data_IF_637163929481
#
_entry.id   IF_637163929481
#
_cell.length_a   1.000
_cell.length_b   1.000
_cell.length_c   1.000
_cell.angle_alpha   90.00
_cell.angle_beta   90.00
_cell.angle_gamma   90.00
#
_symmetry.space_group_name_H-M   'P 1'
#
loop_
_entity.id
_entity.type
_entity.pdbx_description
1 polymer ?
#
# COMPACT_ATOMS: atom_id res chain seq x y z
N UNK A 1 -10.24 -10.22 23.51
CA UNK A 1 -11.58 -10.98 22.54
C UNK A 1 -11.98 -10.78 21.69
N UNK A 2 -12.38 -11.87 20.77
CA UNK A 2 -12.37 -11.36 19.28
C UNK A 2 -13.75 -11.05 19.18
N UNK A 3 -14.01 -10.24 17.83
CA UNK A 3 -15.21 -9.78 17.40
C UNK A 3 -16.38 -11.21 16.91
N UNK A 4 -15.74 -12.16 16.47
CA UNK A 4 -16.96 -13.31 16.31
C UNK A 4 -17.28 -13.41 18.04
N UNK A 5 -16.73 -13.35 18.91
CA UNK A 5 -17.51 -13.97 20.23
C UNK A 5 -18.51 -12.83 20.65
N UNK A 6 -17.69 -11.43 20.49
CA UNK A 6 -17.99 -10.62 21.21
C UNK A 6 -20.01 -10.09 20.16
N UNK A 7 -20.03 -11.18 19.60
CA UNK A 7 -21.27 -11.04 18.68
C UNK A 7 -21.76 -12.19 18.58
N UNK A 8 -21.10 -13.54 19.87
CA UNK A 8 -21.78 -14.71 19.63
C UNK A 8 -21.24 -15.60 18.20
N UNK A 9 -21.02 -15.37 17.49
CA UNK A 9 -20.23 -15.52 16.02
C UNK A 9 -19.65 -17.36 16.45
N UNK A 10 -20.22 -18.50 15.78
CA UNK A 10 -19.61 -19.25 16.08
C UNK A 10 -18.96 -20.02 15.00
N UNK A 11 -18.24 -19.19 14.30
CA UNK A 11 -17.86 -19.56 12.58
C UNK A 11 -16.23 -19.44 12.90
N UNK A 12 -15.46 -20.27 12.19
CA UNK A 12 -14.49 -20.42 12.06
C UNK A 12 -13.96 -18.69 11.10
N UNK A 13 -12.50 -18.53 11.10
CA UNK A 13 -12.30 -17.68 10.08
C UNK A 13 -12.15 -17.91 8.66
N UNK A 14 -12.11 -18.65 8.28
CA UNK A 14 -12.41 -19.68 6.69
C UNK A 14 -14.30 -19.67 6.00
N UNK A 15 -15.07 -19.27 7.16
CA UNK A 15 -16.34 -18.84 7.10
C UNK A 15 -17.03 -17.67 7.63
N UNK A 16 -15.99 -16.40 7.30
CA UNK A 16 -16.14 -15.11 8.28
C UNK A 16 -15.74 -14.47 6.53
N UNK A 17 -16.53 -13.54 6.43
CA UNK A 17 -16.28 -12.18 4.99
C UNK A 17 -15.36 -11.66 5.49
N UNK A 18 -15.08 -11.74 7.17
CA UNK A 18 -13.72 -10.34 7.30
C UNK A 18 -12.74 -11.10 8.07
N UNK A 19 -12.24 -10.29 8.47
CA UNK A 19 -11.11 -10.83 9.85
C UNK A 19 -11.65 -10.32 11.02
N UNK A 20 -11.11 -11.36 12.07
CA UNK A 20 -11.70 -11.63 13.10
C UNK A 20 -10.75 -11.23 14.16
N UNK A 21 -10.66 -9.85 13.98
CA UNK A 21 -9.77 -9.29 15.11
C UNK A 21 -10.09 -9.41 16.45
N UNK A 22 -8.88 -8.93 17.04
CA UNK A 22 -8.99 -8.91 18.35
C UNK A 22 -9.30 -7.96 19.26
N UNK A 23 -10.55 -7.16 19.81
CA UNK A 23 -10.67 -6.23 20.28
C UNK A 23 -9.79 -5.45 21.56
N UNK A 24 -9.31 -6.42 22.09
CA UNK A 24 -8.06 -6.26 23.13
C UNK A 24 -6.91 -6.01 23.17
N UNK A 25 -6.56 -6.60 21.75
CA UNK A 25 -4.90 -6.34 21.49
C UNK A 25 -4.53 -6.04 19.39
N UNK A 26 -3.59 -5.44 19.72
CA UNK A 26 -3.46 -5.30 18.20
C UNK A 26 -3.55 -5.97 17.23
N UNK A 27 -4.25 -6.84 16.30
CA UNK A 27 -3.82 -8.16 15.32
C UNK A 27 -3.00 -7.10 13.74
N UNK A 28 -1.98 -7.88 13.81
CA UNK A 28 -1.00 -7.19 12.57
C UNK A 28 -2.09 -7.74 11.58
N UNK A 29 -2.54 -6.72 10.64
CA UNK A 29 -2.95 -7.05 9.08
C UNK A 29 -2.22 -6.45 8.12
N UNK A 30 -2.13 -7.03 6.82
CA UNK A 30 -1.04 -6.48 6.36
C UNK A 30 -1.85 -6.68 4.47
N UNK A 31 -2.09 -5.71 3.91
CA UNK A 31 -2.40 -5.93 2.49
C UNK A 31 -1.30 -6.40 2.05
N UNK A 32 -0.83 -7.45 0.94
CA UNK A 32 0.49 -8.19 0.24
C UNK A 32 -0.18 -7.67 -1.44
N UNK A 33 0.56 -6.73 -2.02
CA UNK A 33 0.02 -6.08 -3.59
C UNK A 33 -0.17 -7.81 -4.31
N UNK A 34 0.97 -8.70 -4.22
CA UNK A 34 0.90 -9.77 -4.60
C UNK A 34 0.02 -10.54 -4.50
N UNK A 35 -0.58 -10.46 -3.41
CA UNK A 35 -1.89 -11.88 -3.13
C UNK A 35 -3.56 -10.71 -3.40
N UNK A 36 -3.21 -9.32 -4.00
CA UNK A 36 -4.05 -8.84 -4.50
C UNK A 36 -3.90 -9.03 -5.88
N UNK A 37 -2.47 -9.16 -6.65
CA UNK A 37 -2.55 -9.34 -7.77
C UNK A 37 -3.17 -10.75 -8.18
N UNK A 38 -3.13 -12.19 -7.27
CA UNK A 38 -3.35 -13.52 -7.40
C UNK A 38 -5.29 -13.33 -7.18
N UNK A 39 -5.57 -12.58 -6.71
CA UNK A 39 -7.01 -12.51 -6.19
C UNK A 39 -8.30 -12.32 -7.62
N UNK A 40 -8.74 -13.59 -7.64
CA UNK A 40 -9.91 -13.23 -8.46
C UNK A 40 -11.54 -12.28 -8.34
N UNK A 41 -11.73 -12.02 -7.21
CA UNK A 41 -12.13 -10.52 -6.75
C UNK A 41 -12.00 -9.86 -7.58
N UNK A 42 -13.13 -9.34 -8.08
CA UNK A 42 -13.41 -7.85 -8.90
C UNK A 42 -12.95 -6.50 -8.44
N UNK A 43 -13.06 -6.54 -7.24
CA UNK A 43 -12.39 -5.54 -6.06
C UNK A 43 -10.65 -5.94 -5.96
N UNK A 44 -10.24 -6.94 -6.26
CA UNK A 44 -9.31 -7.69 -6.03
C UNK A 44 -8.06 -6.49 -7.25
N UNK A 45 -9.22 -6.90 -8.64
CA UNK A 45 -8.55 -6.61 -9.75
C UNK A 45 -8.39 -5.11 -9.83
N UNK A 46 -9.34 -4.42 -9.63
CA UNK A 46 -9.45 -2.78 -9.31
C UNK A 46 -8.02 -2.40 -9.15
N UNK A 47 -8.16 -2.74 -7.64
CA UNK A 47 -7.07 -2.80 -6.87
C UNK A 47 -5.29 -2.68 -7.55
N UNK A 48 -5.41 -3.99 -8.27
CA UNK A 48 -4.54 -4.29 -8.48
C UNK A 48 -4.11 -3.57 -9.59
N UNK A 49 -4.96 -3.12 -11.00
CA UNK A 49 -5.02 -2.30 -11.68
C UNK A 49 -4.52 -0.99 -11.27
N UNK A 50 -4.90 0.19 -10.14
CA UNK A 50 -4.84 0.95 -9.34
C UNK A 50 -3.30 1.25 -8.93
N UNK A 51 -3.07 0.28 -8.42
CA UNK A 51 -1.42 -0.25 -7.69
C UNK A 51 -0.43 0.08 -9.02
N UNK A 52 -1.07 -1.09 -10.01
CA UNK A 52 -0.01 -0.82 -11.24
C UNK A 52 0.50 0.44 -12.05
N UNK A 53 -0.97 0.90 -12.39
CA UNK A 53 -1.11 2.48 -13.11
C UNK A 53 -0.24 3.56 -12.38
N UNK A 54 -0.27 3.72 -10.77
CA UNK A 54 0.05 4.44 -10.02
C UNK A 54 1.73 4.37 -10.00
N UNK A 55 2.18 2.94 -9.88
CA UNK A 55 3.56 2.35 -9.70
C UNK A 55 4.25 2.76 -11.46
N UNK A 56 3.19 2.86 -11.96
CA UNK A 56 3.85 2.88 -13.59
C UNK A 56 4.13 4.70 -13.69
N UNK A 57 3.24 5.44 -13.58
CA UNK A 57 3.16 6.83 -13.74
C UNK A 57 4.68 7.47 -12.65
N UNK A 58 4.60 6.75 -11.11
CA UNK A 58 5.67 7.49 -10.42
C UNK A 58 6.84 7.10 -11.22
N UNK A 59 7.31 6.02 -12.14
CA UNK A 59 8.47 5.24 -12.32
C UNK A 59 8.36 6.28 -13.43
N UNK A 60 8.24 6.57 -14.40
CA UNK A 60 8.08 7.63 -15.73
C UNK A 60 8.23 8.85 -15.08
N UNK A 61 7.82 9.45 -14.38
CA UNK A 61 7.89 10.71 -13.61
C UNK A 61 9.30 10.80 -13.19
N UNK A 62 9.62 9.50 -12.42
CA UNK A 62 10.86 9.95 -11.98
C UNK A 62 12.33 9.39 -13.54
N UNK A 63 12.03 8.67 -14.14
CA UNK A 63 12.82 8.54 -15.40
C UNK A 63 12.81 9.81 -16.59
N UNK A 64 12.06 10.07 -16.42
CA UNK A 64 11.49 11.51 -17.05
C UNK A 64 12.40 13.46 -16.23
N UNK A 65 12.84 12.39 -15.00
CA UNK A 65 13.62 13.30 -14.44
C UNK A 65 12.52 14.78 -13.54
N UNK A 66 11.55 14.51 -13.62
CA UNK A 66 10.19 15.07 -12.97
C UNK A 66 10.52 14.83 -11.73
N UNK A 67 11.25 15.26 -11.08
CA UNK A 67 11.45 15.21 -9.50
C UNK A 67 10.38 16.01 -8.85
N UNK A 68 10.50 17.20 -8.71
CA UNK A 68 8.71 17.31 -7.99
C UNK A 68 7.76 16.89 -8.52
N UNK A 69 7.51 16.30 -9.38
CA UNK A 69 6.51 15.81 -9.62
C UNK A 69 6.12 14.45 -8.74
N UNK A 70 7.03 13.51 -8.76
CA UNK A 70 7.08 12.36 -8.23
C UNK A 70 7.99 12.66 -6.81
N UNK A 71 8.43 13.92 -6.12
CA UNK A 71 7.79 13.63 -5.11
C UNK A 71 6.25 14.08 -4.67
N UNK A 72 5.51 14.78 -5.27
CA UNK A 72 3.71 14.98 -5.11
C UNK A 72 3.85 13.44 -4.84
N UNK A 73 3.86 12.85 -6.13
CA UNK A 73 3.07 11.54 -5.90
C UNK A 73 3.77 10.68 -4.82
N UNK A 74 4.64 10.79 -4.23
CA UNK A 74 5.29 9.83 -3.43
C UNK A 74 4.62 10.42 -2.27
N UNK A 75 4.48 11.60 -1.59
CA UNK A 75 3.99 12.20 -0.67
C UNK A 75 2.67 11.55 -0.47
N UNK A 76 1.45 11.36 -1.24
CA UNK A 76 0.62 10.53 -1.00
C UNK A 76 0.42 9.35 -0.47
N UNK A 77 1.88 8.33 -0.25
CA UNK A 77 1.55 6.94 -0.16
C UNK A 77 1.88 6.76 1.75
N UNK A 78 1.79 7.86 2.05
CA UNK A 78 1.84 8.28 3.48
C UNK A 78 0.52 7.74 4.45
N UNK A 79 0.69 7.28 5.63
CA UNK A 79 -0.44 7.10 6.26
C UNK A 79 -1.74 7.36 6.01
N UNK A 80 -2.80 6.74 5.90
CA UNK A 80 -3.85 7.85 5.92
C UNK A 80 -4.37 7.20 7.40
N UNK A 81 -5.26 8.56 7.38
CA UNK A 81 -5.59 8.52 8.99
C UNK A 81 -7.36 7.78 8.25
N UNK A 82 -7.94 7.42 7.27
CA UNK A 82 -8.64 6.48 7.61
C UNK A 82 -8.83 4.86 7.14
N UNK A 83 -7.88 4.11 6.93
CA UNK A 83 -7.15 2.92 7.33
C UNK A 83 -6.92 2.45 8.19
N UNK A 84 -8.00 2.31 9.25
CA UNK A 84 -6.87 1.62 10.42
C UNK A 84 -7.46 -0.02 10.72
N UNK A 85 -6.44 -0.62 10.18
CA UNK A 85 -6.34 -1.74 10.20
C UNK A 85 -6.11 -2.90 11.66
N UNK A 86 -6.52 -2.14 12.48
CA UNK A 86 -6.61 -2.84 13.95
C UNK A 86 -7.42 -1.96 14.70
N UNK A 87 -7.92 -2.49 15.94
CA UNK A 87 -8.18 -1.26 17.21
C UNK A 87 -7.28 -1.07 18.30
N UNK A 88 -7.02 0.10 18.43
CA UNK A 88 -6.44 0.45 19.58
C UNK A 88 -7.32 1.88 20.65
N UNK A 89 -7.39 1.04 21.36
CA UNK A 89 -7.42 1.87 23.24
C UNK A 89 -7.05 3.53 23.24
N UNK A 90 -6.42 3.58 22.50
CA UNK A 90 -5.65 5.22 22.55
C UNK A 90 -5.16 5.59 21.16
N UNK A 91 -4.70 6.68 20.91
CA UNK A 91 -4.35 6.71 19.24
C UNK A 91 -3.48 5.73 18.61
N UNK A 92 -3.66 5.21 17.30
CA UNK A 92 -2.83 4.50 16.42
C UNK A 92 -1.17 4.83 16.60
N UNK A 93 -1.03 3.35 17.02
CA UNK A 93 0.53 3.68 17.43
C UNK A 93 1.41 2.26 16.34
N UNK A 94 0.33 2.52 14.95
CA UNK A 94 1.12 1.88 13.96
C UNK A 94 2.73 2.68 13.33
N UNK A 95 3.63 2.25 12.97
CA UNK A 95 4.55 2.62 12.37
C UNK A 95 4.46 3.10 11.07
N UNK A 96 3.14 3.60 10.78
CA UNK A 96 3.13 4.07 9.08
C UNK A 96 4.05 5.07 8.60
N UNK A 97 4.01 5.06 7.45
CA UNK A 97 4.98 5.75 6.76
C UNK A 97 4.60 7.35 7.07
N UNK A 98 5.71 7.92 7.92
CA UNK A 98 5.62 9.39 8.05
C UNK A 98 6.27 9.55 6.92
N UNK A 99 6.24 11.39 7.09
CA UNK A 99 7.09 12.15 6.23
C UNK A 99 8.32 12.02 5.97
N UNK A 100 9.14 11.53 6.94
CA UNK A 100 10.80 11.52 7.41
C UNK A 100 10.71 10.46 6.58
N UNK A 101 10.19 9.60 6.50
CA UNK A 101 10.19 7.63 5.89
C UNK A 101 9.64 7.99 4.56
N UNK A 102 9.41 8.52 3.90
CA UNK A 102 8.50 9.10 2.87
C UNK A 102 9.59 9.24 1.77
N UNK A 103 10.56 10.69 2.68
CA UNK A 103 11.17 11.28 2.19
C UNK A 103 12.74 10.52 2.09
N UNK A 104 13.01 9.19 2.93
CA UNK A 104 14.46 8.93 3.15
C UNK A 104 13.99 7.64 1.66
N UNK A 105 12.95 6.92 1.60
CA UNK A 105 12.41 5.90 0.60
C UNK A 105 12.40 6.48 -0.88
N UNK A 106 12.01 7.38 -0.62
CA UNK A 106 11.44 8.36 -2.23
C UNK A 106 13.88 8.64 -2.81
N UNK A 107 14.16 9.01 -1.57
CA UNK A 107 16.10 9.27 -2.37
C UNK A 107 16.71 7.99 -2.26
N UNK A 108 15.89 6.64 -1.69
CA UNK A 108 16.72 5.64 -1.75
C UNK A 108 16.44 4.79 -3.39
N UNK A 109 14.64 5.03 -3.66
CA UNK A 109 14.49 5.00 -5.06
C UNK A 109 15.18 5.49 -6.26
N UNK A 110 15.06 7.51 -5.99
CA UNK A 110 15.68 8.14 -7.07
C UNK A 110 17.15 7.16 -7.14
N UNK A 111 18.37 6.79 -6.21
CA UNK A 111 19.39 6.60 -6.27
C UNK A 111 19.49 5.36 -6.88
N UNK A 112 18.32 4.53 -6.91
CA UNK A 112 18.75 3.08 -7.19
C UNK A 112 19.00 2.84 -8.40
N UNK A 113 19.90 1.78 -9.01
CA UNK A 113 20.13 1.33 -10.08
C UNK A 113 18.87 0.97 -10.62
N UNK A 114 18.39 -0.19 -9.89
CA UNK A 114 17.14 -0.89 -11.12
C UNK A 114 16.41 0.22 -11.28
N UNK A 115 16.20 1.85 -10.96
CA UNK A 115 15.64 2.22 -11.16
C UNK A 115 16.00 2.78 -12.80
N UNK A 116 17.54 3.13 -12.79
CA UNK A 116 17.88 3.72 -14.13
C UNK A 116 17.43 2.55 -15.19
N UNK A 117 17.90 1.43 -14.84
CA UNK A 117 17.78 0.11 -15.89
C UNK A 117 16.36 -0.23 -16.23
N UNK A 118 15.46 0.05 -15.85
CA UNK A 118 14.12 -0.22 -15.74
C UNK A 118 13.86 -1.84 -15.62
N UNK A 119 15.11 -2.08 -14.67
CA UNK A 119 14.24 -3.48 -14.29
C UNK A 119 13.19 -3.50 -12.70
N UNK A 120 13.01 -2.15 -12.79
CA UNK A 120 12.14 -1.92 -11.35
C UNK A 120 10.86 -1.71 -12.56
N UNK A 121 9.85 -2.90 -12.22
CA UNK A 121 8.14 -1.86 -12.58
C UNK A 121 7.10 -2.12 -12.19
N UNK A 122 6.89 -2.88 -10.99
CA UNK A 122 6.11 -3.11 -9.91
C UNK A 122 6.37 -2.81 -8.73
N UNK A 123 5.16 -2.55 -7.95
CA UNK A 123 5.09 -2.39 -6.09
C UNK A 123 6.37 -3.38 -5.78
N UNK A 124 6.03 -4.58 -5.66
CA UNK A 124 6.56 -5.43 -5.47
C UNK A 124 8.25 -5.55 -5.03
N UNK A 125 8.69 -5.05 -5.94
CA UNK A 125 10.38 -4.52 -6.70
C UNK A 125 10.92 -3.80 -5.20
N UNK A 126 9.81 -2.64 -4.70
CA UNK A 126 10.48 -1.65 -3.95
C UNK A 126 10.78 -2.75 -2.97
N UNK A 127 10.64 -3.83 -2.47
CA UNK A 127 11.14 -4.38 -1.15
C UNK A 127 12.33 -4.92 -2.00
N UNK A 128 12.77 -5.01 -2.87
CA UNK A 128 14.13 -6.09 -3.33
C UNK A 128 14.95 -4.43 -4.03
N UNK A 129 14.53 -3.60 -3.97
CA UNK A 129 15.58 -2.52 -4.61
C UNK A 129 15.17 -1.38 -4.13
N UNK A 130 14.69 -1.09 -3.28
CA UNK A 130 14.59 0.58 -2.26
C UNK A 130 14.88 -0.01 -0.81
N UNK A 131 15.84 0.50 -0.05
CA UNK A 131 16.01 0.40 1.58
C UNK A 131 14.62 1.11 2.39
N UNK A 132 14.72 0.63 3.30
CA UNK A 132 13.93 0.76 4.51
C UNK A 132 12.53 0.75 4.15
N UNK A 133 11.90 -0.28 3.34
CA UNK A 133 10.58 -1.12 2.69
C UNK A 133 10.46 -1.96 3.51
N UNK A 134 9.69 -1.87 4.22
CA UNK A 134 9.39 -3.29 5.04
C UNK A 134 8.06 -3.25 4.50
N UNK A 135 7.12 -4.59 5.59
CA UNK A 135 5.85 -4.59 5.18
C UNK A 135 4.97 -4.20 5.47
N UNK A 136 5.65 -3.37 6.59
CA UNK A 136 4.46 -2.53 6.94
C UNK A 136 3.89 -1.08 5.91
N UNK A 137 5.50 -0.42 5.66
CA UNK A 137 5.27 0.10 4.85
C UNK A 137 4.47 -0.24 3.32
N UNK A 138 5.08 -1.37 2.86
CA UNK A 138 4.38 -1.68 1.65
C UNK A 138 2.74 -1.92 1.73
N UNK A 139 2.51 -2.63 3.18
CA UNK A 139 0.81 -2.52 3.59
C UNK A 139 0.33 -0.98 3.16
N UNK A 140 0.78 0.00 3.78
CA UNK A 140 0.47 1.10 3.73
C UNK A 140 0.08 1.92 2.55
N UNK A 141 1.42 1.77 1.90
CA UNK A 141 1.80 2.06 0.30
C UNK A 141 0.06 1.17 -0.55
N UNK A 142 -0.29 0.06 -0.46
CA UNK A 142 -0.63 -0.72 -0.67
C UNK A 142 -2.42 -0.47 -0.65
N UNK A 143 -2.72 -0.44 0.56
CA UNK A 143 -3.78 0.65 1.51
C UNK A 143 -4.01 1.82 0.52
N UNK A 144 -3.25 2.89 0.41
CA UNK A 144 -3.76 3.87 -0.25
C UNK A 144 -3.98 4.30 -1.65
N UNK A 145 -3.02 3.51 -2.13
CA UNK A 145 -3.26 3.19 -3.29
C UNK A 145 -4.75 2.38 -3.97
N UNK A 146 -4.93 1.73 -3.51
CA UNK A 146 -6.25 0.86 -3.65
C UNK A 146 -7.43 1.70 -2.93
N UNK A 147 -7.14 2.64 -2.29
CA UNK A 147 -8.77 3.06 -2.16
C UNK A 147 -8.50 4.52 -2.30
N UNK A 148 -7.55 4.97 -1.94
CA UNK A 148 -7.07 6.52 -2.52
C UNK A 148 -7.16 7.39 -4.20
N UNK A 149 -6.58 6.28 -5.39
CA UNK A 149 -6.30 6.75 -6.23
C UNK A 149 -7.67 6.98 -7.37
N UNK A 150 -8.15 8.52 -7.24
CA UNK A 150 -8.76 9.02 -8.45
C UNK A 150 -7.41 8.36 -9.78
N UNK A 151 -8.34 7.73 -10.88
CA UNK A 151 -7.55 6.93 -11.68
C UNK A 151 -6.49 8.16 -12.56
N UNK A 152 -5.60 8.27 -12.33
CA UNK A 152 -4.32 8.85 -12.82
C UNK A 152 -4.60 9.07 -14.10
N UNK A 153 -4.79 10.39 -14.86
CA UNK A 153 -5.44 10.42 -15.77
C UNK A 153 -5.47 9.67 -17.31
N UNK A 154 -5.01 8.56 -17.39
CA UNK A 154 -5.33 7.81 -18.78
C UNK A 154 -6.34 8.59 -19.32
N UNK A 155 -6.51 10.01 -19.66
CA UNK A 155 -7.04 10.03 -20.86
C UNK A 155 -6.09 9.66 -22.10
N UNK A 156 -6.41 8.41 -22.22
CA UNK A 156 -6.04 8.02 -23.76
C UNK A 156 -6.42 9.27 -24.83
N UNK A 157 -6.17 9.73 -25.52
CA UNK A 157 -6.43 10.83 -26.59
C UNK A 157 -6.53 9.51 -27.35
N UNK A 158 -7.45 9.94 -28.73
CA UNK A 158 -8.08 8.37 -29.69
C UNK A 158 -7.42 8.72 -30.58
#
# INVERSE_FOLDING_TARGET
MKISELFGITKSQHELDFVDVDIDSDTPLFLDPYFIAKNDFPLAYEAHLSLRSYFECLLRTLRDNRMADAEELFSHLGESNEICLGFSRTKPQGKGMGPSDASKIFRSLKDSPALRTGIMEDIEDFRIFVDNVDKDKMSDMTANISILVPKCGLQGEP
#
